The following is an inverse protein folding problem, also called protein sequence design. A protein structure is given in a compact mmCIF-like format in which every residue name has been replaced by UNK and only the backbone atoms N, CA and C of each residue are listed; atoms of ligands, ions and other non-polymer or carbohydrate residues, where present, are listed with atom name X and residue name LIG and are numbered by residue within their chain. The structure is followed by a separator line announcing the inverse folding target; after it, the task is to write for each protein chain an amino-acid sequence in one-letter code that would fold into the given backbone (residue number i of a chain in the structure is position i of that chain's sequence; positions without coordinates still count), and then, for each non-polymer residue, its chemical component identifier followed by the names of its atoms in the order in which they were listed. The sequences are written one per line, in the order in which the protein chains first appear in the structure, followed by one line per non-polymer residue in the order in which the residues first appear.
data_IF_707039395769
#
_entry.id   IF_707039395769
#
_cell.length_a   1.000
_cell.length_b   1.000
_cell.length_c   1.000
_cell.angle_alpha   90.00
_cell.angle_beta   90.00
_cell.angle_gamma   90.00
#
_symmetry.space_group_name_H-M   'P 1'
#
loop_
_entity.id
_entity.type
_entity.pdbx_description
1 polymer ?
#
# COMPACT_ATOMS: atom_id res chain seq x y z
N UNK A 1 -5.32 -13.01 -14.97
CA UNK A 1 -6.19 -12.64 -14.24
C UNK A 1 -6.17 -13.16 -13.00
N UNK A 2 -5.87 -14.59 -12.81
CA UNK A 2 -5.42 -15.33 -10.97
C UNK A 2 -4.00 -14.80 -11.11
N UNK A 3 -3.41 -15.16 -11.61
CA UNK A 3 -1.70 -14.72 -11.53
C UNK A 3 -1.66 -13.47 -11.22
N UNK A 4 -2.35 -12.38 -11.63
CA UNK A 4 -2.66 -10.68 -11.45
C UNK A 4 -2.90 -10.62 -10.05
N UNK A 5 -4.18 -11.42 -9.80
CA UNK A 5 -4.96 -11.38 -8.28
C UNK A 5 -3.68 -11.74 -7.21
N UNK A 6 -3.14 -12.36 -7.26
CA UNK A 6 -1.66 -13.89 -6.84
C UNK A 6 -0.25 -12.42 -6.57
N UNK A 7 0.02 -11.94 -7.78
CA UNK A 7 0.71 -10.75 -7.89
C UNK A 7 0.39 -9.43 -6.88
N UNK A 8 -0.95 -9.11 -6.96
CA UNK A 8 -1.68 -7.99 -6.57
C UNK A 8 -0.96 -8.45 -4.85
N UNK A 9 -1.62 -9.29 -4.93
CA UNK A 9 -1.91 -10.08 -3.25
C UNK A 9 -0.78 -9.79 -2.71
N UNK A 10 0.16 -10.28 -3.04
CA UNK A 10 1.78 -10.28 -2.93
C UNK A 10 2.68 -9.33 -2.27
N UNK A 11 2.25 -8.27 -3.03
CA UNK A 11 2.65 -6.72 -3.64
C UNK A 11 2.03 -6.09 -2.10
N UNK A 12 1.24 -6.39 -2.08
CA UNK A 12 0.03 -5.28 -1.38
C UNK A 12 0.56 -5.66 0.19
N UNK A 13 1.09 -7.15 -0.04
CA UNK A 13 1.36 -7.67 1.80
C UNK A 13 2.77 -7.25 2.03
N UNK A 14 3.42 -7.34 1.18
CA UNK A 14 5.42 -6.73 0.90
C UNK A 14 4.82 -5.19 1.60
N UNK A 15 4.11 -4.45 1.20
CA UNK A 15 4.36 -2.98 1.61
C UNK A 15 3.70 -2.82 2.95
N UNK A 16 3.18 -4.02 3.40
CA UNK A 16 2.50 -4.12 4.64
C UNK A 16 3.90 -4.70 5.69
N UNK A 17 4.52 -5.21 5.31
CA UNK A 17 6.05 -5.61 5.97
C UNK A 17 6.96 -4.08 6.05
N UNK A 18 6.92 -3.74 4.50
CA UNK A 18 7.46 -2.37 4.77
C UNK A 18 7.20 -1.46 5.64
N UNK A 19 5.96 -1.23 5.28
CA UNK A 19 5.45 0.20 6.16
C UNK A 19 5.73 0.21 7.95
N UNK A 20 5.13 -1.21 8.60
CA UNK A 20 5.83 -1.99 9.41
C UNK A 20 7.67 -1.09 9.80
N UNK A 21 8.24 -1.57 8.88
CA UNK A 21 9.61 -1.44 9.62
C UNK A 21 9.86 0.04 8.99
N UNK A 22 9.11 1.02 8.10
CA UNK A 22 9.43 2.33 8.10
C UNK A 22 9.24 3.05 9.28
N UNK A 23 7.94 2.12 10.02
CA UNK A 23 7.31 2.60 11.23
C UNK A 23 8.26 2.60 12.47
N UNK A 24 8.52 1.50 12.62
CA UNK A 24 10.17 1.26 13.39
C UNK A 24 11.15 2.22 13.07
N UNK A 25 11.39 3.00 12.00
CA UNK A 25 12.16 3.25 12.00
C UNK A 25 12.27 4.51 12.32
N UNK A 26 11.34 5.27 11.46
CA UNK A 26 10.68 6.88 12.66
C UNK A 26 10.18 6.68 13.80
N UNK A 27 10.05 5.76 14.37
CA UNK A 27 10.29 6.00 16.29
C UNK A 27 10.93 5.52 16.96
N UNK A 28 12.71 5.78 15.94
CA UNK A 28 13.60 5.37 16.57
C UNK A 28 13.97 6.83 16.85
N UNK A 29 15.32 6.95 18.46
CA UNK A 29 15.35 8.08 18.87
C UNK A 29 16.29 9.15 18.00
N UNK A 30 16.44 8.87 17.26
CA UNK A 30 17.56 8.81 15.92
C UNK A 30 16.52 10.44 15.24
N UNK A 31 15.00 9.82 14.71
CA UNK A 31 14.06 10.92 14.90
C UNK A 31 13.35 11.34 15.31
N UNK A 32 13.45 11.41 16.75
CA UNK A 32 12.74 12.26 17.85
C UNK A 32 13.61 13.55 17.41
N UNK A 33 12.24 14.51 17.11
CA UNK A 33 12.79 16.19 16.55
C UNK A 33 12.52 16.86 17.99
N UNK A 34 13.72 17.60 17.83
CA UNK A 34 13.88 18.84 18.95
C UNK A 34 13.07 20.19 18.20
N UNK A 35 12.86 20.43 17.00
CA UNK A 35 12.75 21.24 16.30
C UNK A 35 11.35 21.44 15.50
N UNK A 36 10.46 21.70 16.07
CA UNK A 36 8.69 21.58 15.97
C UNK A 36 8.33 21.64 14.81
N UNK A 37 9.71 21.78 12.96
CA UNK A 37 9.00 21.50 12.08
C UNK A 37 9.06 19.96 11.34
N UNK A 38 9.90 19.57 12.14
CA UNK A 38 10.85 17.87 11.94
C UNK A 38 9.58 17.26 12.74
N UNK A 39 9.05 17.82 13.77
CA UNK A 39 7.87 16.89 14.52
C UNK A 39 6.31 16.91 13.66
N UNK A 40 6.18 18.33 13.15
CA UNK A 40 4.67 17.96 12.12
C UNK A 40 4.87 17.01 10.78
N UNK A 41 6.35 17.50 10.62
CA UNK A 41 6.57 16.40 9.46
C UNK A 41 6.39 14.88 9.95
N UNK A 42 6.95 14.47 10.94
CA UNK A 42 6.81 12.94 11.69
C UNK A 42 5.41 12.45 11.61
N UNK A 43 5.02 13.51 12.50
CA UNK A 43 3.26 13.13 12.97
C UNK A 43 2.76 13.15 11.84
N UNK A 44 2.72 14.13 10.36
CA UNK A 44 1.96 13.74 9.28
C UNK A 44 2.08 12.53 8.72
N UNK A 45 3.65 12.10 8.63
CA UNK A 45 3.58 10.77 7.89
C UNK A 45 2.89 9.36 8.56
N UNK A 46 3.23 9.53 10.04
CA UNK A 46 2.22 8.70 10.94
C UNK A 46 0.96 8.48 10.23
N UNK A 47 0.23 9.60 10.26
CA UNK A 47 -1.05 9.79 9.81
C UNK A 47 -1.06 9.03 8.28
N UNK A 48 -0.36 9.48 7.62
CA UNK A 48 -0.44 8.87 6.13
C UNK A 48 -0.25 7.95 6.12
N UNK A 49 0.24 6.71 7.08
CA UNK A 49 0.86 5.74 7.08
C UNK A 49 -0.50 4.88 7.61
N UNK A 50 -1.24 5.22 8.70
CA UNK A 50 -2.33 5.07 9.10
C UNK A 50 -4.28 5.17 7.95
N UNK A 51 -3.85 5.99 7.49
CA UNK A 51 -4.55 5.85 6.00
C UNK A 51 -4.41 4.76 4.93
N UNK A 52 -3.06 4.63 4.51
CA UNK A 52 -2.60 3.91 3.55
C UNK A 52 -2.56 2.93 4.03
N UNK A 53 -2.83 2.03 5.47
CA UNK A 53 -3.38 0.44 6.00
C UNK A 53 -4.33 0.17 5.67
N UNK A 54 -5.30 1.30 5.99
CA UNK A 54 -6.59 1.49 6.04
C UNK A 54 -7.42 1.01 4.22
N UNK A 55 -6.74 1.50 3.39
CA UNK A 55 -6.53 1.74 2.08
C UNK A 55 -6.00 -0.04 1.65
N UNK A 56 -4.72 0.14 1.98
CA UNK A 56 -4.29 -1.68 2.05
C UNK A 56 -5.58 -2.72 2.06
N UNK A 57 -6.13 -2.82 3.69
CA UNK A 57 -6.89 -3.58 3.83
C UNK A 57 -8.13 -3.79 3.70
N UNK A 58 -9.00 -2.71 2.58
CA UNK A 58 -9.72 -2.55 2.00
C UNK A 58 -9.81 -3.17 0.71
N UNK A 59 -8.38 -2.97 -0.22
CA UNK A 59 -7.93 -3.49 -0.98
C UNK A 59 -7.67 -5.17 -1.63
N UNK A 60 -7.04 -5.71 -0.06
CA UNK A 60 -6.98 -7.09 0.19
C UNK A 60 -8.39 -7.86 0.08
N UNK A 61 -9.01 -7.21 0.45
CA UNK A 61 -10.47 -7.65 0.85
C UNK A 61 -11.10 -7.60 -0.46
N UNK A 62 -11.08 -6.46 -1.43
CA UNK A 62 -11.57 -6.63 -2.62
C UNK A 62 -10.96 -7.71 -3.59
N UNK A 63 -9.32 -7.69 -3.39
CA UNK A 63 -8.76 -8.68 -4.36
C UNK A 63 -9.41 -9.92 -4.02
N UNK A 64 -9.42 -10.46 -2.46
CA UNK A 64 -10.08 -11.60 -1.71
C UNK A 64 -11.38 -12.14 -2.54
N UNK A 65 -12.26 -11.00 -2.73
CA UNK A 65 -13.77 -11.16 -3.24
C UNK A 65 -13.47 -11.17 -4.21
N UNK A 66 -12.95 -10.95 -5.26
CA UNK A 66 -12.73 -11.05 -6.81
C UNK A 66 -12.11 -12.46 -6.79
N UNK A 67 -11.11 -13.04 -6.19
CA UNK A 67 -10.58 -13.98 -6.65
C UNK A 67 -11.11 -15.08 -6.54
N UNK A 68 -12.43 -15.38 -4.70
CA UNK A 68 -13.64 -15.99 -4.94
C UNK A 68 -14.52 -16.22 -6.06
N UNK A 69 -14.80 -14.96 -6.42
CA UNK A 69 -16.32 -14.84 -7.83
C UNK A 69 -15.44 -15.51 -9.01
N UNK A 70 -13.77 -15.31 -9.63
CA UNK A 70 -13.44 -16.11 -10.67
C UNK A 70 -13.72 -17.72 -10.24
N UNK A 71 -13.43 -18.02 -8.90
CA UNK A 71 -12.98 -19.74 -8.80
C UNK A 71 -14.92 -19.90 -8.98
N UNK A 72 -15.70 -19.13 -9.02
CA UNK A 72 -17.51 -19.47 -8.45
C UNK A 72 -18.00 -19.20 -10.58
N UNK A 73 -17.07 -18.32 -11.00
CA UNK A 73 -17.28 -18.50 -12.43
C UNK A 73 -16.79 -19.61 -13.24
N UNK A 74 -16.15 -20.52 -12.70
CA UNK A 74 -15.74 -21.36 -13.47
C UNK A 74 -16.44 -22.56 -13.27
N UNK A 75 -17.34 -22.41 -12.54
CA UNK A 75 -18.35 -23.54 -12.30
C UNK A 75 -19.72 -22.98 -12.77
N UNK A 76 -19.86 -22.13 -13.39
CA UNK A 76 -20.95 -21.46 -14.39
C UNK A 76 -20.68 -21.14 -15.64
N UNK A 77 -21.30 -22.08 -16.45
CA UNK A 77 -20.68 -21.96 -17.73
C UNK A 77 -21.89 -20.21 -18.60
N UNK A 78 -22.16 -19.66 -17.88
CA UNK A 78 -22.76 -18.25 -18.46
C UNK A 78 -21.59 -16.99 -19.43
N UNK A 79 -21.84 -16.87 -20.17
CA UNK A 79 -21.27 -15.41 -20.94
C UNK A 79 -21.50 -14.46 -21.20
N UNK A 80 -22.80 -13.81 -20.48
CA UNK A 80 -22.78 -12.83 -19.97
C UNK A 80 -22.29 -12.64 -18.19
N UNK A 81 -21.48 -12.99 -17.61
CA UNK A 81 -20.91 -13.02 -16.35
C UNK A 81 -19.72 -12.80 -16.50
N UNK A 82 -18.37 -13.39 -18.21
CA UNK A 82 -17.21 -13.05 -18.18
C UNK A 82 -16.78 -11.73 -18.60
N UNK A 83 -17.93 -10.86 -19.31
CA UNK A 83 -17.32 -9.19 -19.68
C UNK A 83 -17.52 -8.94 -18.07
N UNK A 84 -18.21 -8.43 -17.59
CA UNK A 84 -18.72 -7.58 -16.81
C UNK A 84 -17.60 -7.74 -15.66
N UNK A 85 -17.05 -9.72 -15.07
CA UNK A 85 -16.29 -9.42 -14.14
C UNK A 85 -15.03 -8.88 -14.89
N UNK A 86 -14.54 -9.38 -15.91
CA UNK A 86 -13.65 -8.49 -17.03
C UNK A 86 -13.27 -6.86 -16.40
N UNK A 87 -14.53 -5.97 -16.42
CA UNK A 87 -14.38 -4.66 -16.69
C UNK A 87 -14.13 -4.27 -15.04
N UNK A 88 -14.56 -5.63 -14.05
CA UNK A 88 -14.37 -5.54 -12.40
C UNK A 88 -13.41 -5.77 -12.19
N UNK A 89 -12.32 -6.50 -13.01
CA UNK A 89 -10.88 -7.02 -13.15
C UNK A 89 -10.42 -5.25 -13.43
N UNK A 90 -10.37 -4.86 -14.62
CA UNK A 90 -9.96 -3.62 -15.20
C UNK A 90 -10.00 -2.59 -13.72
N UNK A 91 -10.80 -2.64 -13.30
CA UNK A 91 -11.32 -1.50 -12.32
C UNK A 91 -10.19 -1.49 -11.01
N UNK A 92 -10.59 -2.96 -10.71
CA UNK A 92 -9.17 -3.48 -9.90
C UNK A 92 -8.24 -3.02 -9.87
N UNK A 93 -7.41 -3.13 -11.54
CA UNK A 93 -6.24 -3.31 -11.72
C UNK A 93 -5.99 -1.69 -11.28
N UNK A 94 -6.60 -0.84 -11.28
CA UNK A 94 -6.63 0.78 -11.44
C UNK A 94 -6.47 0.75 -9.88
N UNK A 95 -7.65 0.66 -9.60
CA UNK A 95 -6.83 0.63 -7.97
C UNK A 95 -5.94 0.72 -7.29
N UNK A 96 -5.52 -0.87 -7.41
CA UNK A 96 -4.27 -1.37 -6.90
C UNK A 96 -2.94 -0.55 -7.50
N UNK A 97 -2.71 -0.57 -8.80
CA UNK A 97 -1.45 0.58 -9.34
C UNK A 97 -1.81 1.88 -8.58
N UNK A 98 -3.22 2.89 -8.55
CA UNK A 98 -2.95 3.92 -8.13
C UNK A 98 -2.61 3.75 -6.43
N UNK A 99 -2.78 2.64 -5.96
CA UNK A 99 -2.62 2.33 -4.49
C UNK A 99 -0.55 2.54 -4.71
N UNK A 100 -0.33 1.34 -4.83
CA UNK A 100 1.28 1.34 -4.98
C UNK A 100 1.64 2.80 -5.60
N UNK A 101 1.31 3.63 -6.49
CA UNK A 101 2.14 4.86 -6.95
C UNK A 101 1.96 5.67 -5.63
N UNK A 102 0.92 5.56 -5.37
CA UNK A 102 0.19 6.76 -3.71
C UNK A 102 1.64 6.13 -3.36
N UNK A 103 1.29 5.41 -3.05
CA UNK A 103 2.66 4.52 -1.35
C UNK A 103 4.14 4.61 -1.99
N UNK A 104 4.52 4.34 -2.77
CA UNK A 104 5.63 5.15 -3.51
C UNK A 104 6.27 6.44 -3.33
N UNK A 105 5.13 7.33 -3.57
CA UNK A 105 5.05 8.78 -3.56
C UNK A 105 5.50 9.37 -1.93
N UNK A 106 4.49 8.39 -1.07
CA UNK A 106 4.98 8.60 0.11
C UNK A 106 6.12 7.91 0.59
N UNK A 107 6.53 6.80 0.40
CA UNK A 107 8.04 6.08 0.90
C UNK A 107 9.04 7.36 0.47
N UNK A 108 9.15 7.90 -0.89
CA UNK A 108 9.77 9.05 -1.64
C UNK A 108 10.30 9.61 -0.54
N UNK A 109 9.02 10.72 -0.22
CA UNK A 109 9.24 11.47 0.79
C UNK A 109 9.67 11.26 2.59
N UNK A 110 9.59 9.98 2.90
CA UNK A 110 9.92 9.30 4.08
C UNK A 110 11.55 8.96 3.80
N UNK A 111 11.40 8.75 3.01
CA UNK A 111 13.17 8.84 2.60
C UNK A 111 14.09 9.59 2.32
N UNK A 112 13.16 10.73 2.02
CA UNK A 112 13.92 12.26 1.80
C UNK A 112 14.54 12.97 3.34
N UNK A 113 13.03 12.52 4.23
CA UNK A 113 12.95 12.92 5.59
C UNK A 113 13.88 12.07 6.49
N UNK A 114 13.94 11.26 6.11
CA UNK A 114 15.27 10.09 7.05
C UNK A 114 16.48 10.33 6.50
N UNK A 115 16.67 10.75 5.25
CA UNK A 115 18.42 10.93 4.68
C UNK A 115 18.54 12.34 5.35
N UNK A 116 17.90 13.38 5.28
CA UNK A 116 17.98 14.54 5.86
C UNK A 116 18.52 14.84 7.16
N UNK A 117 17.74 13.67 8.23
CA UNK A 117 18.00 13.64 9.49
C UNK A 117 19.61 12.79 9.76
N UNK A 118 19.62 12.01 9.07
CA UNK A 118 20.75 10.93 8.88
C UNK A 118 21.77 11.69 8.69
N UNK A 119 22.09 12.70 7.51
CA UNK A 119 22.91 13.23 6.71
C UNK A 119 23.49 14.86 8.06
N UNK A 120 22.36 15.23 9.02
CA UNK A 120 22.69 16.26 10.13
C UNK A 120 23.61 15.57 11.37
N UNK A 121 23.56 14.12 11.61
CA UNK A 121 24.56 13.27 12.51
C UNK A 121 25.61 12.57 11.84
N UNK A 122 26.52 13.07 10.97
CA UNK A 122 27.84 12.49 10.55
C UNK A 122 28.22 13.04 12.28
N UNK A 123 29.17 12.46 12.54
CA UNK A 123 30.05 12.56 13.84
C UNK A 123 31.04 13.76 13.33
#
# INVERSE_FOLDING_TARGET
MRDDLQNWKSYIQFIGDEMVFIQKLLDSYIFEPRTPNLFERLENFKQLFNASKQQRASLLESIKIHGNRLGGIFECTQEESDSQYYENHLDLKANVTGYIKSYLDQKKEVYEYAGSILKKKKP
#
